data_IF_721936895158
#
_entry.id   IF_721936895158
#
_cell.length_a   1.000
_cell.length_b   1.000
_cell.length_c   1.000
_cell.angle_alpha   90.00
_cell.angle_beta   90.00
_cell.angle_gamma   90.00
#
_symmetry.space_group_name_H-M   'P 1'
#
loop_
_entity.id
_entity.type
_entity.pdbx_description
1 polymer ?
#
# COMPACT_ATOMS: atom_id res chain seq x y z
N UNK A 1 -6.29 -4.75 18.45
CA UNK A 1 -5.23 -4.17 18.20
C UNK A 1 -5.51 -2.59 18.08
N UNK A 2 -4.79 -2.21 17.93
CA UNK A 2 -4.05 -0.14 18.18
C UNK A 2 -3.15 0.16 17.23
N UNK A 3 -3.35 1.30 16.13
CA UNK A 3 -2.28 1.95 15.89
C UNK A 3 -2.27 3.33 16.53
N UNK A 4 -1.47 3.76 16.63
CA UNK A 4 -1.13 4.83 17.63
C UNK A 4 0.18 5.83 17.27
N UNK A 5 0.21 7.37 17.23
CA UNK A 5 1.09 8.03 16.81
C UNK A 5 1.18 8.97 18.11
N UNK A 6 2.45 8.95 18.73
CA UNK A 6 2.58 9.80 20.05
C UNK A 6 3.41 11.03 20.10
N UNK A 7 3.27 12.54 20.03
CA UNK A 7 3.57 13.60 19.59
C UNK A 7 4.62 14.05 21.26
N UNK A 8 5.58 14.16 20.83
CA UNK A 8 6.38 14.87 21.71
C UNK A 8 6.65 16.65 21.80
N UNK A 9 6.13 17.00 22.59
CA UNK A 9 6.10 18.50 22.37
C UNK A 9 6.10 19.39 21.40
N UNK A 10 4.57 18.42 20.69
CA UNK A 10 4.11 18.59 19.45
C UNK A 10 4.60 19.39 18.38
N UNK A 11 5.84 17.78 18.65
CA UNK A 11 6.68 17.46 17.47
C UNK A 11 6.04 16.40 16.47
N UNK A 12 5.76 16.79 15.15
CA UNK A 12 5.49 15.92 14.41
C UNK A 12 6.15 15.15 13.78
N UNK A 13 7.67 15.63 13.56
CA UNK A 13 8.93 14.75 12.56
C UNK A 13 9.42 14.14 13.91
N UNK A 14 9.56 13.78 14.99
CA UNK A 14 10.19 13.24 15.90
C UNK A 14 8.96 12.73 16.88
N UNK A 15 7.91 11.93 16.16
CA UNK A 15 6.87 10.90 16.69
C UNK A 15 7.35 9.51 17.32
N UNK A 16 6.50 8.84 17.62
CA UNK A 16 6.53 7.78 18.36
C UNK A 16 5.37 7.12 17.49
N UNK A 17 5.51 5.82 16.75
CA UNK A 17 4.19 5.04 16.02
C UNK A 17 4.51 3.96 17.15
N UNK A 18 3.32 3.17 17.43
CA UNK A 18 3.28 2.10 18.24
C UNK A 18 1.92 1.07 17.81
N UNK A 19 2.30 0.17 17.18
CA UNK A 19 1.48 -0.85 16.77
C UNK A 19 1.52 -2.18 17.36
N UNK A 20 0.40 -2.23 18.43
CA UNK A 20 -0.16 -3.31 18.93
C UNK A 20 -0.96 -4.52 17.99
N UNK A 21 -0.17 -5.19 17.38
CA UNK A 21 -0.60 -5.95 16.54
C UNK A 21 -1.48 -7.47 17.43
N UNK A 22 -2.32 -7.89 16.53
CA UNK A 22 -3.09 -9.03 17.34
C UNK A 22 -1.82 -10.34 16.88
N UNK A 23 -1.77 -11.20 17.85
CA UNK A 23 -0.59 -12.48 17.81
C UNK A 23 -0.38 -13.08 16.25
N UNK A 24 0.21 -13.32 15.69
CA UNK A 24 0.53 -14.15 14.50
C UNK A 24 -0.80 -15.59 14.58
N UNK A 25 -1.55 -15.96 13.87
CA UNK A 25 -2.42 -17.27 14.15
C UNK A 25 -1.99 -18.34 13.18
N UNK A 26 -0.98 -17.53 12.20
CA UNK A 26 -0.53 -18.55 10.71
C UNK A 26 1.41 -18.34 10.90
N UNK A 27 1.47 -19.56 11.16
CA UNK A 27 3.41 -20.09 10.81
C UNK A 27 3.29 -20.74 10.02
N UNK A 28 4.07 -20.39 8.69
CA UNK A 28 4.00 -21.68 7.88
C UNK A 28 5.72 -22.58 8.37
N UNK A 29 5.79 -24.02 7.57
CA UNK A 29 7.21 -24.42 8.47
C UNK A 29 7.45 -23.84 7.28
N UNK A 30 9.27 -23.98 7.60
CA UNK A 30 9.91 -23.37 6.58
C UNK A 30 10.12 -24.35 5.17
N UNK A 31 9.74 -25.31 5.81
CA UNK A 31 10.14 -27.03 5.20
C UNK A 31 9.30 -27.15 4.02
N UNK A 32 8.05 -26.43 3.84
CA UNK A 32 6.54 -26.74 3.54
C UNK A 32 7.07 -26.57 1.84
N UNK A 33 6.56 -26.88 1.08
CA UNK A 33 6.20 -27.03 -0.88
C UNK A 33 5.42 -25.54 -0.58
N UNK A 34 5.92 -24.77 -1.21
CA UNK A 34 5.75 -23.23 -1.60
C UNK A 34 6.12 -22.22 -0.73
N UNK A 35 6.52 -22.51 -0.07
CA UNK A 35 6.98 -21.58 1.28
C UNK A 35 8.27 -21.33 1.14
N UNK A 36 8.28 -19.57 1.49
CA UNK A 36 9.84 -18.60 1.18
C UNK A 36 10.01 -18.11 2.40
N UNK A 37 10.96 -18.35 3.32
CA UNK A 37 10.71 -18.13 4.84
C UNK A 37 11.88 -17.21 5.39
N UNK A 38 11.82 -16.32 5.18
CA UNK A 38 12.72 -15.26 6.31
C UNK A 38 12.77 -14.86 7.37
N UNK A 39 13.55 -15.71 7.95
CA UNK A 39 14.14 -16.08 9.19
C UNK A 39 14.47 -14.68 9.86
N UNK A 40 14.61 -14.53 11.04
CA UNK A 40 14.81 -13.02 12.15
C UNK A 40 16.72 -12.87 11.47
N UNK A 41 16.91 -11.75 11.02
CA UNK A 41 18.08 -11.41 10.69
C UNK A 41 17.80 -10.75 8.97
N UNK A 42 18.88 -9.92 8.80
CA UNK A 42 19.50 -9.19 7.58
C UNK A 42 19.12 -9.97 6.61
N UNK A 43 18.73 -10.04 5.37
CA UNK A 43 18.65 -10.62 4.00
C UNK A 43 18.47 -9.12 2.98
N UNK A 44 19.16 -9.98 1.88
CA UNK A 44 19.30 -9.18 0.70
C UNK A 44 19.63 -10.00 -0.52
N UNK A 45 18.90 -9.77 -1.82
CA UNK A 45 19.07 -10.59 -2.51
C UNK A 45 21.03 -10.55 -3.18
N UNK A 46 21.59 -11.54 -2.96
CA UNK A 46 22.80 -11.59 -3.94
C UNK A 46 22.45 -12.15 -5.34
N UNK A 47 23.19 -10.80 -5.95
CA UNK A 47 23.50 -11.19 -7.75
C UNK A 47 21.90 -11.41 -8.39
N UNK A 48 20.77 -10.70 -7.83
CA UNK A 48 19.46 -10.51 -8.22
C UNK A 48 19.45 -8.96 -8.86
N UNK A 49 19.09 -8.89 -10.22
CA UNK A 49 18.94 -7.91 -10.66
C UNK A 49 17.85 -6.62 -9.90
N UNK A 50 18.17 -5.62 -9.59
CA UNK A 50 17.60 -4.68 -9.09
C UNK A 50 16.81 -4.83 -7.79
N UNK A 51 17.89 -5.92 -6.89
CA UNK A 51 17.79 -6.30 -5.48
C UNK A 51 16.01 -6.79 -5.92
N UNK A 52 15.65 -7.66 -6.78
CA UNK A 52 14.03 -8.43 -6.51
C UNK A 52 14.01 -9.84 -6.45
N UNK A 53 13.23 -9.84 -5.55
CA UNK A 53 12.60 -11.36 -5.40
C UNK A 53 11.65 -11.28 -6.50
N UNK A 54 11.70 -12.61 -7.65
CA UNK A 54 10.33 -12.48 -8.26
C UNK A 54 9.69 -14.01 -7.82
N UNK A 55 8.36 -14.10 -7.45
CA UNK A 55 7.64 -14.97 -6.45
C UNK A 55 7.00 -15.81 -8.02
N UNK A 56 6.44 -16.97 -7.87
CA UNK A 56 5.96 -18.09 -8.78
C UNK A 56 4.90 -17.97 -8.06
N UNK A 57 3.59 -17.99 -8.95
CA UNK A 57 2.46 -18.84 -8.56
C UNK A 57 2.09 -20.16 -7.34
N UNK A 58 1.29 -19.44 -6.36
CA UNK A 58 1.15 -20.85 -4.97
C UNK A 58 2.05 -21.02 -4.17
N UNK A 59 2.70 -19.38 -3.86
CA UNK A 59 3.50 -19.38 -2.96
C UNK A 59 3.35 -18.66 -1.78
N UNK A 60 3.24 -19.03 -0.67
CA UNK A 60 3.40 -18.14 0.74
C UNK A 60 5.07 -17.90 1.19
N UNK A 61 4.96 -16.30 0.89
CA UNK A 61 5.91 -15.57 1.17
C UNK A 61 6.08 -15.05 2.82
N UNK A 62 7.17 -15.84 4.11
CA UNK A 62 6.93 -15.29 5.33
C UNK A 62 7.91 -14.90 5.74
N UNK A 63 7.70 -13.80 6.23
CA UNK A 63 8.87 -12.67 6.70
C UNK A 63 8.23 -12.86 8.57
N UNK A 64 9.51 -13.74 9.38
CA UNK A 64 9.24 -13.59 10.31
C UNK A 64 9.60 -12.22 11.51
N UNK A 65 8.80 -12.60 12.50
CA UNK A 65 9.52 -10.81 13.40
C UNK A 65 10.63 -11.14 13.27
N UNK A 66 11.45 -10.04 13.11
CA UNK A 66 12.72 -9.70 13.08
C UNK A 66 13.39 -10.00 11.70
N UNK A 67 13.02 -10.23 10.75
CA UNK A 67 13.75 -10.39 9.54
C UNK A 67 13.22 -9.34 8.96
N UNK A 68 14.35 -8.49 8.31
CA UNK A 68 14.41 -7.38 7.73
C UNK A 68 14.98 -7.88 5.99
N UNK A 69 14.10 -7.74 5.55
CA UNK A 69 14.07 -7.44 4.13
C UNK A 69 14.76 -6.23 2.73
N UNK A 70 16.36 -6.32 2.67
CA UNK A 70 16.72 -5.26 1.87
C UNK A 70 15.96 -5.28 -0.02
N UNK A 71 15.36 -5.64 0.03
CA UNK A 71 15.02 -6.17 -1.42
C UNK A 71 13.32 -5.67 -1.92
N UNK A 72 12.95 -5.70 -2.98
CA UNK A 72 11.69 -5.89 -3.38
C UNK A 72 11.10 -6.94 -4.18
N UNK A 73 9.30 -7.38 -3.65
CA UNK A 73 9.06 -8.55 -3.98
C UNK A 73 8.20 -8.11 -5.65
N UNK A 74 8.38 -8.91 -6.62
CA UNK A 74 7.99 -8.88 -7.89
C UNK A 74 6.87 -10.53 -8.07
N UNK A 75 5.95 -9.93 -8.69
CA UNK A 75 4.66 -11.18 -9.30
C UNK A 75 3.99 -10.08 -10.64
N UNK A 76 5.14 -11.22 -11.09
CA UNK A 76 4.19 -10.67 -12.77
C UNK A 76 3.73 -12.18 -13.07
N UNK A 77 2.55 -11.85 -13.76
CA UNK A 77 1.22 -13.13 -14.53
C UNK A 77 1.49 -14.73 -13.57
N UNK A 78 1.51 -14.16 -12.18
CA UNK A 78 0.91 -15.43 -11.16
C UNK A 78 -0.03 -14.72 -10.32
N UNK A 79 -0.57 -16.40 -9.42
CA UNK A 79 -1.60 -16.22 -8.93
C UNK A 79 -1.51 -17.01 -7.54
N UNK A 80 -2.61 -16.76 -7.09
CA UNK A 80 -2.34 -17.32 -5.31
C UNK A 80 -1.03 -17.20 -4.34
N UNK A 81 -0.63 -16.05 -4.13
CA UNK A 81 0.65 -15.58 -3.62
C UNK A 81 0.18 -14.85 -2.08
N UNK A 82 0.88 -15.17 -1.21
CA UNK A 82 0.65 -14.38 -0.09
C UNK A 82 1.74 -14.13 0.85
N UNK A 83 1.56 -12.77 1.47
CA UNK A 83 3.13 -12.25 2.03
C UNK A 83 2.87 -12.02 3.35
N UNK A 84 2.81 -12.66 4.01
CA UNK A 84 2.56 -12.52 5.60
C UNK A 84 3.47 -12.88 6.98
N UNK A 85 3.11 -12.30 7.67
CA UNK A 85 4.35 -12.35 8.75
C UNK A 85 4.23 -11.17 9.50
N UNK A 86 5.54 -10.73 10.29
CA UNK A 86 5.83 -9.08 11.41
C UNK A 86 6.91 -8.94 10.82
N UNK A 87 7.64 -8.89 9.66
CA UNK A 87 8.85 -8.56 8.81
C UNK A 87 8.90 -7.80 8.68
N UNK A 88 10.03 -6.70 8.19
CA UNK A 88 10.17 -5.55 7.24
C UNK A 88 10.90 -5.45 6.20
N UNK A 89 10.34 -4.76 5.28
CA UNK A 89 11.27 -4.62 4.25
C UNK A 89 11.34 -3.20 4.05
N UNK A 90 12.86 -3.29 3.82
CA UNK A 90 13.92 -1.70 4.38
C UNK A 90 14.60 -1.67 2.61
N UNK A 91 14.20 0.12 2.72
CA UNK A 91 14.91 0.80 1.73
C UNK A 91 15.21 -0.16 0.27
N UNK A 92 13.47 -0.33 0.08
CA UNK A 92 13.36 -1.04 -1.35
C UNK A 92 13.51 0.15 -2.31
N UNK A 93 13.58 -0.14 -3.53
CA UNK A 93 13.01 0.71 -4.61
C UNK A 93 11.45 0.97 -4.50
N UNK A 94 10.86 -0.52 -4.63
CA UNK A 94 9.68 -0.38 -4.31
C UNK A 94 9.43 -1.46 -3.15
N UNK A 95 8.57 -1.74 -2.03
CA UNK A 95 8.30 -3.04 -1.39
C UNK A 95 7.73 -4.11 -2.20
N UNK A 96 6.52 -3.51 -3.28
CA UNK A 96 6.22 -4.89 -3.88
C UNK A 96 5.48 -4.67 -5.02
N UNK A 97 5.76 -5.41 -6.13
CA UNK A 97 5.13 -5.14 -7.55
C UNK A 97 4.63 -5.92 -7.74
N UNK A 98 3.36 -6.02 -8.26
CA UNK A 98 1.94 -6.81 -8.51
C UNK A 98 1.58 -6.62 -10.19
N UNK A 99 1.95 -7.38 -11.08
CA UNK A 99 1.43 -6.98 -12.20
C UNK A 99 0.95 -7.79 -13.11
N UNK A 100 -0.42 -7.96 -13.95
CA UNK A 100 -1.31 -8.95 -14.77
C UNK A 100 -1.19 -10.20 -13.50
N UNK A 101 -1.36 -9.95 -12.17
CA UNK A 101 -1.51 -10.85 -11.08
C UNK A 101 -2.69 -11.34 -10.54
N UNK A 102 -3.38 -12.41 -10.35
CA UNK A 102 -4.51 -12.75 -9.35
C UNK A 102 -4.39 -13.41 -8.01
N UNK A 103 -5.59 -12.98 -6.58
CA UNK A 103 -5.39 -13.29 -5.53
C UNK A 103 -3.87 -13.60 -4.94
N UNK A 104 -3.76 -12.16 -4.84
CA UNK A 104 -2.53 -11.69 -4.10
C UNK A 104 -2.88 -10.96 -2.79
N UNK A 105 -2.02 -11.38 -1.55
CA UNK A 105 -2.81 -10.93 -0.13
C UNK A 105 -1.13 -10.53 0.31
N UNK A 106 -1.29 -9.39 1.07
CA UNK A 106 -0.50 -8.79 2.24
C UNK A 106 -0.92 -9.07 3.23
N UNK A 107 -0.49 -9.36 4.43
CA UNK A 107 -0.90 -9.36 5.95
C UNK A 107 0.55 -9.12 7.00
N UNK A 108 -0.05 -7.85 7.45
CA UNK A 108 1.38 -7.61 8.97
C UNK A 108 2.52 -7.25 8.73
N UNK A 109 2.84 -6.94 7.40
CA UNK A 109 4.18 -6.77 7.22
C UNK A 109 4.36 -4.78 7.59
N UNK A 110 5.89 -4.45 7.64
CA UNK A 110 5.75 -3.20 7.38
C UNK A 110 6.81 -2.61 6.36
N UNK A 111 6.96 -1.69 5.77
CA UNK A 111 8.10 -1.22 4.46
C UNK A 111 8.23 0.52 5.03
N UNK A 112 9.63 0.00 5.20
CA UNK A 112 10.50 1.51 5.72
C UNK A 112 11.41 2.07 4.84
N UNK A 113 11.04 3.29 4.42
CA UNK A 113 11.93 4.35 3.47
C UNK A 113 11.79 3.31 2.11
N UNK A 114 10.92 3.27 1.12
CA UNK A 114 11.03 3.02 -0.13
C UNK A 114 11.12 4.32 -1.18
N UNK A 115 12.11 3.64 -2.49
CA UNK A 115 12.64 4.79 -3.43
C UNK A 115 11.38 5.61 -3.89
N UNK A 116 10.21 4.49 -4.06
CA UNK A 116 8.91 5.22 -5.07
C UNK A 116 7.80 4.41 -4.35
N UNK A 117 6.56 3.74 -4.38
CA UNK A 117 5.39 2.77 -4.29
C UNK A 117 5.82 1.65 -3.16
N UNK A 118 4.88 2.07 -2.28
CA UNK A 118 5.03 0.98 -1.21
C UNK A 118 4.90 -0.48 -2.02
N UNK A 119 3.89 -0.19 -2.38
CA UNK A 119 2.39 -1.24 -3.20
C UNK A 119 2.47 -0.82 -4.60
N UNK A 120 2.84 -1.07 -5.41
CA UNK A 120 2.43 -1.26 -7.32
C UNK A 120 1.77 -2.22 -7.65
N UNK A 121 0.34 -2.16 -7.61
CA UNK A 121 -0.27 -2.86 -8.29
C UNK A 121 -1.04 -2.56 -9.64
N UNK A 122 -0.62 -3.66 -10.86
CA UNK A 122 -0.91 -2.74 -12.53
C UNK A 122 -1.97 -3.52 -12.77
N UNK A 123 -3.26 -4.05 -13.26
CA UNK A 123 -4.10 -5.08 -13.84
C UNK A 123 -3.85 -6.34 -12.84
N UNK A 124 -3.94 -6.17 -11.61
CA UNK A 124 -4.02 -7.09 -10.30
C UNK A 124 -5.75 -7.42 -10.37
N UNK A 125 -6.28 -8.62 -10.60
CA UNK A 125 -7.89 -9.02 -10.00
C UNK A 125 -7.81 -10.67 -8.19
N UNK A 126 -8.11 -9.77 -7.41
CA UNK A 126 -8.26 -10.21 -6.27
C UNK A 126 -7.29 -9.67 -5.43
N UNK A 127 -6.78 -8.41 -4.78
CA UNK A 127 -5.70 -7.96 -3.88
C UNK A 127 -6.65 -7.83 -2.43
N UNK A 128 -5.85 -8.48 -1.67
CA UNK A 128 -6.04 -8.25 -0.61
C UNK A 128 -5.14 -7.95 0.30
N UNK A 129 -4.89 -6.91 1.41
CA UNK A 129 -4.39 -5.67 2.32
C UNK A 129 -4.52 -5.75 3.47
N UNK A 130 -4.10 -6.44 4.01
CA UNK A 130 -4.57 -6.60 5.35
C UNK A 130 -2.98 -5.89 6.58
N UNK A 131 -3.37 -4.99 7.57
CA UNK A 131 -2.04 -4.52 8.95
C UNK A 131 -1.20 -4.22 8.23
N UNK A 132 -1.00 -3.56 6.31
CA UNK A 132 -0.09 -3.08 6.03
C UNK A 132 0.75 -2.16 7.02
N UNK A 133 2.11 -1.58 7.10
CA UNK A 133 2.36 -0.04 7.39
C UNK A 133 3.36 0.12 6.52
N UNK A 134 3.26 1.46 6.10
CA UNK A 134 4.43 1.78 5.24
C UNK A 134 4.79 3.63 6.35
N UNK A 135 6.14 3.82 5.65
CA UNK A 135 6.87 5.43 6.18
C UNK A 135 7.55 5.12 5.00
N UNK A 136 7.44 6.64 4.39
CA UNK A 136 8.21 7.06 3.24
C UNK A 136 8.86 8.40 3.44
N UNK A 137 9.32 8.97 2.96
CA UNK A 137 10.69 10.12 3.22
C UNK A 137 10.61 10.58 1.74
N UNK A 138 10.61 10.55 0.61
CA UNK A 138 11.31 10.91 -0.68
C UNK A 138 10.09 10.97 -1.58
N UNK A 139 10.04 12.01 -2.32
CA UNK A 139 9.38 12.07 -3.43
C UNK A 139 8.88 11.03 -4.31
N UNK A 140 7.52 11.15 -5.09
CA UNK A 140 7.46 10.20 -5.90
C UNK A 140 7.20 8.60 -4.39
N UNK A 141 7.23 8.79 -3.32
CA UNK A 141 6.63 7.37 -2.49
C UNK A 141 5.93 7.11 -2.06
N UNK A 142 4.71 7.31 -2.70
CA UNK A 142 3.44 7.06 -2.47
C UNK A 142 3.27 5.68 -1.50
N UNK A 143 2.40 5.22 -1.11
CA UNK A 143 1.81 4.33 -0.32
C UNK A 143 1.21 2.91 -0.90
N UNK A 144 0.00 2.99 -1.49
CA UNK A 144 -0.78 2.04 -2.54
C UNK A 144 -1.02 2.81 -3.41
N UNK A 145 -0.31 2.39 -4.77
CA UNK A 145 -0.87 2.76 -6.14
C UNK A 145 -1.65 1.56 -6.65
N UNK A 146 -2.46 1.60 -7.22
CA UNK A 146 -3.53 1.00 -8.17
C UNK A 146 -3.74 1.19 -9.80
N UNK A 147 -2.98 0.71 -10.71
CA UNK A 147 -3.52 0.64 -11.83
C UNK A 147 -4.53 -0.23 -12.84
N UNK A 148 -5.57 -0.06 -12.93
CA UNK A 148 -6.49 -0.97 -13.27
C UNK A 148 -6.96 -2.30 -12.86
N UNK A 149 -6.82 -2.17 -11.20
CA UNK A 149 -7.31 -3.55 -10.59
C UNK A 149 -8.75 -3.13 -10.75
N UNK A 150 -8.75 -4.60 -9.99
CA UNK A 150 -10.11 -4.66 -9.27
C UNK A 150 -10.68 -5.71 -8.36
N UNK A 151 -11.38 -5.85 -7.64
CA UNK A 151 -11.76 -6.48 -6.56
C UNK A 151 -10.68 -6.59 -5.21
N UNK A 152 -10.31 -5.35 -5.07
CA UNK A 152 -9.39 -5.32 -3.83
C UNK A 152 -10.21 -4.50 -2.81
N UNK A 153 -9.47 -5.72 -1.24
CA UNK A 153 -9.59 -5.22 -0.48
C UNK A 153 -8.62 -4.69 0.73
N UNK A 154 -8.65 -3.77 1.19
CA UNK A 154 -7.78 -3.08 1.86
C UNK A 154 -7.81 -2.47 3.43
N UNK A 155 -7.64 -3.01 4.43
CA UNK A 155 -7.59 -3.37 5.60
C UNK A 155 -7.11 -2.96 6.84
N UNK A 156 -7.27 -2.18 7.94
CA UNK A 156 -5.86 -2.25 8.73
C UNK A 156 -4.83 -1.72 8.17
N UNK A 157 -4.44 -0.82 8.25
CA UNK A 157 -3.37 -0.25 7.43
C UNK A 157 -3.10 0.63 8.11
N UNK A 158 -1.82 1.18 8.01
CA UNK A 158 -1.18 2.76 8.71
C UNK A 158 0.00 3.06 7.37
N UNK A 159 -0.83 4.18 6.82
CA UNK A 159 0.63 4.85 5.92
C UNK A 159 0.65 6.31 6.65
N UNK A 160 1.91 6.49 6.43
CA UNK A 160 2.42 7.67 6.51
C UNK A 160 3.71 7.71 5.49
N UNK A 161 3.15 8.40 4.09
CA UNK A 161 3.80 8.46 2.67
C UNK A 161 3.84 9.95 2.48
N UNK A 162 5.37 10.59 1.58
CA UNK A 162 5.53 11.36 1.50
C UNK A 162 5.07 11.74 -0.23
N UNK A 163 4.04 11.24 -0.35
CA UNK A 163 3.06 11.09 -1.77
C UNK A 163 1.69 10.79 -1.68
N UNK A 164 0.96 10.35 -2.43
CA UNK A 164 -0.20 9.92 -1.98
C UNK A 164 -0.17 8.45 -1.34
N UNK A 165 -1.12 8.40 -0.60
CA UNK A 165 -1.35 7.53 0.66
C UNK A 165 -2.17 5.82 -0.26
N UNK A 166 -3.05 6.78 -0.82
CA UNK A 166 -3.54 5.62 -1.84
C UNK A 166 -4.33 6.26 -3.16
N UNK A 167 -3.74 5.40 -3.99
CA UNK A 167 -3.96 5.90 -5.36
C UNK A 167 -4.43 5.14 -6.15
N UNK A 168 -5.72 5.38 -7.09
CA UNK A 168 -6.65 4.47 -7.83
C UNK A 168 -6.35 5.49 -9.24
N UNK A 169 -5.94 4.47 -10.06
CA UNK A 169 -5.76 5.14 -11.56
C UNK A 169 -6.04 3.67 -12.38
N UNK A 170 -6.88 4.57 -13.80
CA UNK A 170 -7.24 3.50 -14.44
C UNK A 170 -6.65 3.13 -15.70
N UNK A 171 -5.54 4.17 -16.37
CA UNK A 171 -4.62 4.12 -17.32
C UNK A 171 -3.80 4.76 -16.85
N UNK A 172 -2.28 3.94 -16.47
CA UNK A 172 -0.96 4.71 -15.66
C UNK A 172 0.24 3.83 -16.84
N UNK A 173 1.19 4.21 -17.76
CA UNK A 173 2.20 3.52 -18.00
C UNK A 173 2.14 2.61 -19.43
N UNK A 174 2.03 1.15 -18.63
CA UNK A 174 1.36 0.69 -19.54
C UNK A 174 0.11 -0.57 -19.08
N UNK A 175 -0.13 -0.02 -18.42
CA UNK A 175 -1.80 -0.40 -17.58
C UNK A 175 -2.55 0.40 -17.96
N UNK A 176 -3.78 -0.60 -18.46
CA UNK A 176 -5.08 -0.30 -18.86
C UNK A 176 -6.12 -1.21 -18.66
N UNK A 177 -7.27 -0.33 -18.33
CA UNK A 177 -8.85 -0.67 -17.78
C UNK A 177 -9.26 0.22 -17.01
N UNK A 178 -10.16 -0.62 -16.96
CA UNK A 178 -11.16 -0.11 -15.69
C UNK A 178 -10.96 -0.40 -13.67
N UNK A 179 -11.09 0.11 -12.76
CA UNK A 179 -11.00 0.33 -11.96
C UNK A 179 -12.23 0.00 -11.13
N UNK A 180 -12.71 -1.02 -10.92
CA UNK A 180 -14.17 -1.60 -10.30
C UNK A 180 -13.47 -2.14 -8.62
N UNK A 181 -14.94 -2.43 -7.90
CA UNK A 181 -14.85 -3.09 -6.58
C UNK A 181 -13.66 -3.01 -5.59
N UNK A 182 -13.65 -1.39 -5.43
CA UNK A 182 -12.43 -1.37 -4.43
C UNK A 182 -13.05 -1.26 -3.29
N UNK A 183 -12.56 -2.02 -1.78
CA UNK A 183 -12.81 -1.50 -0.56
C UNK A 183 -11.52 -1.17 0.52
N UNK A 184 -11.73 -0.12 0.84
CA UNK A 184 -10.45 0.77 1.70
C UNK A 184 -11.55 0.49 3.21
N UNK A 185 -11.39 0.14 4.52
CA UNK A 185 -11.66 0.10 5.82
C UNK A 185 -10.83 0.48 6.77
N UNK A 186 -11.00 0.47 7.89
CA UNK A 186 -10.17 0.77 9.27
C UNK A 186 -8.40 1.47 9.09
N UNK A 187 -8.28 2.39 8.08
CA UNK A 187 -7.16 2.82 7.77
C UNK A 187 -6.86 4.00 8.54
N UNK A 188 -5.69 4.33 8.78
CA UNK A 188 -4.65 5.65 9.11
C UNK A 188 -3.57 5.72 8.47
N UNK A 189 -4.31 7.38 7.68
CA UNK A 189 -3.70 8.05 6.98
C UNK A 189 -2.96 9.22 7.13
N UNK A 190 -1.75 9.40 6.56
CA UNK A 190 -0.68 10.52 6.86
C UNK A 190 -0.23 10.79 5.59
N UNK A 191 -0.54 11.94 4.65
CA UNK A 191 0.04 12.25 3.66
C UNK A 191 1.18 13.17 4.17
N UNK A 192 2.09 13.53 4.39
CA UNK A 192 3.17 14.60 4.23
C UNK A 192 3.77 15.34 3.38
N UNK A 193 3.10 14.71 1.95
CA UNK A 193 2.78 15.87 0.45
C UNK A 193 1.76 14.71 0.16
N UNK A 194 1.28 15.47 -0.96
CA UNK A 194 -0.25 14.93 -1.89
C UNK A 194 -0.74 14.54 -1.18
N UNK A 195 -2.08 13.55 -1.70
CA UNK A 195 -3.15 13.06 -0.88
C UNK A 195 -3.27 11.93 -0.40
N UNK A 196 -3.87 11.80 1.14
CA UNK A 196 -4.61 10.88 1.99
C UNK A 196 -5.00 9.59 0.89
N UNK A 197 -6.23 10.44 -0.10
CA UNK A 197 -6.66 9.34 -1.07
C UNK A 197 -7.05 10.03 -2.42
N UNK A 198 -6.50 9.59 -3.64
CA UNK A 198 -6.34 9.84 -5.00
C UNK A 198 -7.00 9.09 -5.75
N UNK A 199 -8.24 9.52 -6.62
CA UNK A 199 -9.12 8.93 -7.30
C UNK A 199 -9.14 9.67 -8.69
N UNK A 200 -8.36 8.67 -9.87
CA UNK A 200 -8.33 9.28 -10.99
C UNK A 200 -7.20 9.93 -11.10
N UNK A 201 -7.15 10.83 -11.99
CA UNK A 201 -5.80 11.34 -12.29
C UNK A 201 -4.94 11.27 -13.53
N UNK A 202 -5.09 9.67 -13.61
CA UNK A 202 -4.91 9.10 -15.45
C UNK A 202 -6.30 8.14 -15.49
N UNK A 203 -5.72 8.06 -17.15
CA UNK A 203 -6.78 7.25 -17.47
C UNK A 203 -6.33 7.31 -18.97
N UNK A 204 -7.87 6.94 -20.04
CA UNK A 204 -7.68 6.77 -21.02
C UNK A 204 -9.51 6.59 -21.39
N UNK A 205 -10.62 7.20 -21.43
CA UNK A 205 -11.71 7.45 -21.37
C UNK A 205 -12.21 5.92 -20.43
N UNK A 206 -11.54 5.35 -19.66
CA UNK A 206 -11.89 4.36 -18.85
C UNK A 206 -13.02 4.75 -17.37
N UNK A 207 -13.60 3.92 -16.87
CA UNK A 207 -14.13 4.04 -15.38
C UNK A 207 -13.94 3.50 -13.99
N UNK A 208 -13.80 4.32 -13.41
CA UNK A 208 -13.50 3.74 -11.75
C UNK A 208 -14.96 3.79 -11.21
N UNK A 209 -15.00 2.50 -10.55
CA UNK A 209 -16.60 2.50 -10.18
C UNK A 209 -16.62 1.51 -8.79
N UNK A 210 -17.56 1.58 -8.31
CA UNK A 210 -17.72 0.73 -6.86
C UNK A 210 -16.68 0.70 -5.72
N UNK A 211 -16.18 2.24 -5.51
CA UNK A 211 -15.18 2.39 -4.35
C UNK A 211 -15.61 2.89 -3.12
N UNK A 212 -15.34 2.06 -2.26
CA UNK A 212 -15.75 2.51 -0.76
C UNK A 212 -14.75 2.60 0.10
N UNK A 213 -14.76 3.97 0.74
CA UNK A 213 -13.70 4.47 1.99
C UNK A 213 -14.51 4.15 3.06
N UNK A 214 -14.09 3.81 4.16
CA UNK A 214 -14.87 3.30 5.55
C UNK A 214 -13.84 3.90 6.79
N UNK A 215 -14.42 4.20 7.91
CA UNK A 215 -13.46 4.17 9.01
C UNK A 215 -11.79 4.55 8.61
N UNK A 216 -11.85 5.57 8.22
CA UNK A 216 -10.79 6.33 8.12
C UNK A 216 -10.62 7.47 8.98
N UNK A 217 -9.45 6.94 9.46
CA UNK A 217 -8.49 8.29 10.03
C UNK A 217 -7.43 9.06 9.34
N UNK A 218 -7.90 10.21 9.29
CA UNK A 218 -6.46 11.19 8.48
C UNK A 218 -5.95 11.75 9.34
N UNK A 219 -5.08 11.57 9.84
CA UNK A 219 -3.97 12.26 11.15
C UNK A 219 -3.08 13.64 10.68
N UNK A 220 -2.85 13.50 8.99
CA UNK A 220 -2.01 14.89 8.44
C UNK A 220 -2.73 14.85 7.18
N UNK A 221 -2.00 16.12 6.84
CA UNK A 221 -2.25 16.42 4.85
C UNK A 221 -1.79 17.70 5.20
N UNK A 222 -0.59 17.41 4.81
CA UNK A 222 0.66 18.95 4.54
C UNK A 222 0.89 19.04 2.78
N UNK A 223 0.19 19.81 2.36
CA UNK A 223 0.20 20.00 0.88
C UNK A 223 0.05 21.84 0.44
N UNK A 224 1.01 22.41 0.01
CA UNK A 224 1.02 23.67 -0.48
C UNK A 224 0.38 24.31 -1.55
N UNK A 225 -0.05 23.41 -2.11
CA UNK A 225 -1.17 23.96 -3.35
C UNK A 225 -2.54 23.78 -3.04
N UNK A 226 -3.36 24.75 -1.74
CA UNK A 226 -4.35 25.09 -1.86
C UNK A 226 -5.67 24.53 -2.91
N UNK A 227 -4.99 24.66 -3.77
CA UNK A 227 -6.59 24.83 -4.84
C UNK A 227 -6.32 23.63 -5.94
N UNK A 228 -5.49 22.95 -5.53
CA UNK A 228 -5.10 21.45 -6.36
C UNK A 228 -5.33 20.06 -5.66
N UNK A 229 -4.71 20.05 -4.13
CA UNK A 229 -4.67 18.79 -3.95
C UNK A 229 -5.83 18.97 -2.26
N UNK A 230 -6.72 17.77 -2.40
CA UNK A 230 -7.30 17.78 -1.25
C UNK A 230 -7.21 16.19 -0.42
N UNK A 231 -7.67 16.06 0.91
CA UNK A 231 -7.28 15.28 1.65
C UNK A 231 -8.61 13.93 0.75
N UNK A 232 -9.91 14.33 0.28
CA UNK A 232 -10.32 13.23 -0.95
C UNK A 232 -10.66 13.82 -1.81
N UNK A 233 -9.62 12.92 -2.68
CA UNK A 233 -9.41 14.26 -4.28
C UNK A 233 -10.15 12.81 -5.33
N UNK A 234 -10.90 13.51 -5.88
CA UNK A 234 -11.83 12.70 -7.19
C UNK A 234 -10.83 13.71 -8.61
N UNK A 235 -9.93 13.54 -8.71
CA UNK A 235 -9.48 13.77 -10.02
C UNK A 235 -9.72 13.53 -11.62
N UNK A 236 -11.06 13.71 -12.20
CA UNK A 236 -11.12 12.92 -13.48
C UNK A 236 -10.80 13.42 -14.54
N UNK A 237 -9.89 12.99 -15.05
CA UNK A 237 -8.87 13.07 -16.11
C UNK A 237 -9.28 12.50 -17.70
N UNK A 238 -8.65 12.63 -18.16
CA UNK A 238 -8.70 11.91 -19.61
C UNK A 238 -9.90 11.10 -20.18
N UNK A 239 -11.29 11.45 -19.82
CA UNK A 239 -11.99 11.70 -20.54
C UNK A 239 -12.87 10.37 -19.65
N UNK A 240 -12.13 9.96 -18.73
CA UNK A 240 -13.07 9.03 -17.45
C UNK A 240 -13.68 9.55 -17.04
N UNK A 241 -14.38 8.24 -16.85
CA UNK A 241 -15.81 8.54 -15.94
C UNK A 241 -15.50 8.06 -14.27
N UNK A 242 -15.73 8.75 -13.55
CA UNK A 242 -15.98 8.19 -11.78
C UNK A 242 -17.42 8.12 -11.10
N UNK A 243 -17.69 6.99 -11.15
CA UNK A 243 -18.99 6.99 -9.99
C UNK A 243 -19.31 6.10 -8.98
N UNK A 244 -20.21 5.22 -8.37
CA UNK A 244 -20.29 4.88 -7.22
C UNK A 244 -19.32 5.02 -6.49
N UNK A 245 -18.96 5.83 -5.91
CA UNK A 245 -17.66 6.75 -4.90
C UNK A 245 -18.32 6.79 -3.96
N UNK A 246 -18.49 5.77 -2.63
CA UNK A 246 -18.77 6.60 -0.68
C UNK A 246 -17.78 6.75 -0.22
N UNK A 247 -17.74 7.94 0.65
CA UNK A 247 -16.73 7.99 1.96
C UNK A 247 -17.74 7.83 3.41
N UNK A 248 -17.61 6.73 3.54
CA UNK A 248 -18.27 7.12 5.41
C UNK A 248 -17.29 7.01 5.97
N UNK A 249 -17.77 7.65 7.49
CA UNK A 249 -17.06 7.65 8.67
C UNK A 249 -15.55 8.25 8.51
N UNK A 250 -15.22 9.05 7.60
CA UNK A 250 -14.19 9.87 7.99
C UNK A 250 -14.03 10.52 8.38
N UNK A 251 -12.80 10.44 9.28
CA UNK A 251 -12.13 11.46 10.47
C UNK A 251 -11.07 12.64 9.82
N UNK A 252 -10.96 13.73 10.24
CA UNK A 252 -9.86 14.21 9.50
C UNK A 252 -8.74 15.11 10.85
N UNK A 253 -7.99 15.02 11.15
CA UNK A 253 -7.54 16.03 12.11
C UNK A 253 -6.84 17.16 11.95
N UNK A 254 -5.70 17.08 11.04
CA UNK A 254 -5.13 18.44 10.81
C UNK A 254 -4.71 18.16 9.44
N UNK A 255 -4.97 19.70 8.80
CA UNK A 255 -4.80 20.23 7.34
C UNK A 255 -4.13 21.43 7.68
N UNK A 256 -3.33 21.36 7.03
CA UNK A 256 -1.96 22.64 6.34
C UNK A 256 -2.78 23.21 5.14
N UNK A 257 -3.32 24.31 5.30
CA UNK A 257 -4.04 25.33 4.31
C UNK A 257 -2.89 26.07 3.60
#
# INVERSE_FOLDING_TARGET
PGKFSIEINENRVNNLHVFANEPETEVPNPDDPGVVYFAPGFHRPKDLPGNAFTISSNTTVYLAPGAVVNGKFICNNVENVRFIGRGYIDNPVRGFEFTHSKNIEINGITVINPDHYTVLGGEVDGLKINNLKAFSCKGWSDGIDLMSCKNVEIKDIFMRNSDDCIALYAHRWTYYGNVKNIKVSDAILWADVAHPINIGGHGKGNILEDITFSNINILQHDEDDRLYQGCLSINVADDNVVQNVNFENIWIDNIEE
#
